data_IF_274002418334
#
_entry.id   IF_274002418334
#
_cell.length_a   1.000
_cell.length_b   1.000
_cell.length_c   1.000
_cell.angle_alpha   90.00
_cell.angle_beta   90.00
_cell.angle_gamma   90.00
#
_symmetry.space_group_name_H-M   'P 1'
#
loop_
_entity.id
_entity.type
_entity.pdbx_description
1 polymer ?
#
# COMPACT_ATOMS: atom_id res chain seq x y z
N UNK A 1 7.42 4.99 -27.83
CA UNK A 1 7.19 6.08 -27.06
C UNK A 1 5.70 5.73 -25.77
N UNK A 2 6.47 4.46 -24.90
CA UNK A 2 5.40 4.19 -23.39
C UNK A 2 6.39 4.83 -21.80
N UNK A 3 6.55 5.81 -21.24
CA UNK A 3 6.74 5.99 -20.46
C UNK A 3 5.91 7.03 -19.71
N UNK A 4 4.95 6.97 -19.29
CA UNK A 4 4.04 7.95 -18.55
C UNK A 4 2.79 7.20 -17.96
N UNK A 5 3.17 5.97 -17.23
CA UNK A 5 2.09 5.80 -16.21
C UNK A 5 2.46 5.46 -14.97
N UNK A 6 3.28 6.54 -14.07
CA UNK A 6 3.53 5.78 -13.06
C UNK A 6 4.10 7.37 -12.23
N UNK A 7 3.04 7.94 -11.75
CA UNK A 7 3.16 9.58 -11.21
C UNK A 7 1.57 9.96 -10.76
N UNK A 8 0.97 9.25 -10.76
CA UNK A 8 -0.87 9.48 -9.76
C UNK A 8 -0.91 9.48 -9.15
N UNK A 9 -0.13 8.69 -7.72
CA UNK A 9 -1.08 8.76 -6.46
C UNK A 9 -0.75 9.54 -5.10
N UNK A 10 -0.13 10.63 -5.28
CA UNK A 10 0.21 11.78 -4.61
C UNK A 10 -0.27 12.65 -4.25
N UNK A 11 -1.56 12.98 -5.00
CA UNK A 11 -2.52 14.26 -4.30
C UNK A 11 -4.07 13.74 -4.20
N UNK A 12 -4.43 12.77 -4.08
CA UNK A 12 -5.66 13.05 -3.65
C UNK A 12 -6.26 12.09 -1.95
N UNK A 13 -5.06 12.64 -1.04
CA UNK A 13 -5.91 12.32 0.63
C UNK A 13 -6.01 13.13 1.30
N UNK A 14 -6.03 14.63 0.78
CA UNK A 14 -6.68 15.68 1.85
C UNK A 14 -8.11 15.39 1.56
N UNK A 15 -9.18 15.28 0.16
CA UNK A 15 -10.48 15.25 0.88
C UNK A 15 -11.37 14.78 1.02
N UNK A 16 -11.06 13.80 1.84
CA UNK A 16 -12.12 12.52 2.40
C UNK A 16 -11.88 12.33 4.11
N UNK A 17 -11.62 13.50 4.80
CA UNK A 17 -12.24 13.43 6.40
C UNK A 17 -13.48 13.61 6.46
N UNK A 18 -14.35 12.88 6.38
CA UNK A 18 -15.48 12.46 6.20
C UNK A 18 -16.46 11.29 5.96
N UNK A 19 -16.84 10.89 7.10
CA UNK A 19 -17.67 9.11 7.58
C UNK A 19 -16.88 7.80 7.44
N UNK A 20 -17.21 7.71 8.71
CA UNK A 20 -17.48 6.01 9.05
C UNK A 20 -18.11 4.97 8.18
N UNK A 21 -17.09 4.13 7.82
CA UNK A 21 -17.92 2.35 7.81
C UNK A 21 -17.31 1.45 8.74
N UNK A 22 -17.60 1.07 9.65
CA UNK A 22 -17.45 -0.55 10.47
C UNK A 22 -17.54 -1.80 9.53
N UNK A 23 -16.87 -2.50 9.76
CA UNK A 23 -16.89 -3.97 9.72
C UNK A 23 -16.09 -4.81 8.92
N UNK A 24 -15.25 -5.64 9.64
CA UNK A 24 -14.10 -6.71 9.14
C UNK A 24 -13.17 -6.89 10.03
N UNK A 25 -13.69 -7.97 11.28
CA UNK A 25 -12.80 -8.71 12.42
C UNK A 25 -12.12 -9.88 11.84
N UNK A 26 -10.46 -10.00 11.92
CA UNK A 26 -10.02 -10.95 11.41
C UNK A 26 -9.13 -10.80 12.54
N UNK A 27 -9.02 -12.14 13.40
CA UNK A 27 -8.24 -12.40 14.47
C UNK A 27 -7.10 -13.03 14.02
N UNK A 28 -6.10 -12.54 13.78
CA UNK A 28 -4.37 -12.78 13.37
C UNK A 28 -3.78 -11.93 13.07
N UNK A 29 -2.90 -12.29 14.74
CA UNK A 29 -1.87 -11.37 14.86
C UNK A 29 -1.33 -10.21 13.94
N UNK A 30 -1.61 -9.08 14.96
CA UNK A 30 -2.25 -7.87 14.34
C UNK A 30 -0.69 -7.23 13.37
N UNK A 31 -0.86 -7.21 12.23
CA UNK A 31 0.27 -6.84 11.40
C UNK A 31 0.12 -6.02 10.88
N UNK A 32 0.34 -4.91 11.35
CA UNK A 32 -0.01 -3.46 10.96
C UNK A 32 -1.16 -3.56 9.28
N UNK A 33 -1.85 -2.48 9.18
CA UNK A 33 -2.10 -2.75 7.87
C UNK A 33 -1.26 -2.01 6.75
N UNK A 34 -0.01 -0.94 7.17
CA UNK A 34 1.07 -1.05 6.74
C UNK A 34 2.21 -2.15 6.13
N UNK A 35 2.22 -3.00 6.46
CA UNK A 35 2.87 -4.26 7.00
C UNK A 35 2.38 -4.92 5.79
N UNK A 36 1.19 -4.91 5.99
CA UNK A 36 0.45 -6.09 4.43
C UNK A 36 0.48 -5.27 3.30
N UNK A 37 0.05 -3.67 3.39
CA UNK A 37 0.51 -3.04 2.03
C UNK A 37 2.06 -3.45 1.64
N UNK A 38 3.12 -3.08 2.69
CA UNK A 38 4.45 -3.46 1.72
C UNK A 38 4.54 -4.60 1.52
N UNK A 39 4.14 -5.69 1.71
CA UNK A 39 3.93 -7.10 1.66
C UNK A 39 3.77 -7.11 0.09
N UNK A 40 2.19 -7.00 -0.33
CA UNK A 40 1.58 -7.01 -1.13
C UNK A 40 2.71 -6.33 -2.70
N UNK A 41 2.81 -4.96 -1.71
CA UNK A 41 4.01 -4.15 -2.92
C UNK A 41 5.14 -4.70 -3.48
N UNK A 42 5.87 -5.29 -2.30
CA UNK A 42 7.11 -6.09 -2.72
C UNK A 42 6.44 -7.53 -3.89
N UNK A 43 5.10 -8.24 -3.23
CA UNK A 43 4.86 -9.65 -4.15
C UNK A 43 4.66 -9.00 -5.39
N UNK A 44 3.83 -7.34 -5.67
CA UNK A 44 3.65 -7.81 -7.31
C UNK A 44 4.58 -6.97 -7.52
N UNK A 45 5.92 -6.61 -6.85
CA UNK A 45 7.13 -6.02 -7.85
C UNK A 45 7.70 -7.26 -8.16
N UNK A 46 7.87 -8.51 -7.48
CA UNK A 46 8.52 -9.12 -8.16
C UNK A 46 7.98 -9.89 -9.41
N UNK A 47 7.01 -9.87 -8.86
CA UNK A 47 5.79 -10.60 -10.03
C UNK A 47 5.87 -10.29 -11.50
N UNK A 48 6.26 -8.49 -11.36
CA UNK A 48 6.91 -7.43 -12.22
C UNK A 48 8.31 -7.83 -13.30
N UNK A 49 8.68 -8.88 -12.51
CA UNK A 49 10.45 -9.18 -12.91
C UNK A 49 10.70 -7.83 -12.67
N UNK A 50 11.02 -7.25 -11.52
CA UNK A 50 12.06 -6.11 -10.87
C UNK A 50 13.09 -6.92 -9.87
N UNK A 51 14.28 -6.12 -10.54
CA UNK A 51 15.26 -6.70 -9.86
C UNK A 51 15.09 -6.24 -8.00
N UNK A 52 15.22 -7.00 -7.22
CA UNK A 52 15.73 -7.06 -5.96
C UNK A 52 15.85 -5.87 -5.34
N UNK A 53 16.84 -4.76 -6.00
CA UNK A 53 17.52 -4.06 -5.16
C UNK A 53 16.82 -2.75 -5.75
N UNK A 54 16.02 -3.33 -6.52
CA UNK A 54 15.27 -1.76 -7.10
C UNK A 54 13.69 -1.90 -6.08
N UNK A 55 13.79 -3.26 -5.66
CA UNK A 55 12.07 -3.63 -4.94
C UNK A 55 12.82 -2.59 -3.97
N UNK A 56 13.82 -3.00 -3.18
CA UNK A 56 13.98 -2.79 -1.47
C UNK A 56 14.48 -1.39 -2.15
N UNK A 57 14.99 -0.97 -2.73
CA UNK A 57 14.64 0.58 -2.72
C UNK A 57 13.85 1.63 -2.80
N UNK A 58 12.33 0.97 -3.55
CA UNK A 58 10.89 1.21 -3.83
C UNK A 58 10.46 1.30 -1.86
N UNK A 59 10.54 -0.18 -1.54
CA UNK A 59 10.19 -0.21 -0.16
C UNK A 59 10.55 0.66 0.62
N UNK A 60 11.75 1.12 0.66
CA UNK A 60 12.69 1.86 1.72
C UNK A 60 12.43 3.53 1.61
N UNK A 61 11.93 3.82 -0.06
CA UNK A 61 11.74 4.98 -0.05
C UNK A 61 10.24 5.17 0.37
N UNK A 62 9.07 4.24 0.60
CA UNK A 62 8.04 4.30 0.97
C UNK A 62 7.95 4.13 2.57
N UNK A 63 8.55 3.45 3.29
CA UNK A 63 9.15 3.30 4.44
C UNK A 63 9.68 4.96 5.19
N UNK A 64 10.78 5.32 4.47
CA UNK A 64 11.06 6.78 4.62
C UNK A 64 10.29 7.81 4.94
N UNK A 65 9.16 8.42 3.58
CA UNK A 65 8.08 8.90 2.95
C UNK A 65 7.25 8.54 4.83
N UNK A 66 6.84 6.97 4.74
CA UNK A 66 5.94 7.02 5.90
C UNK A 66 6.63 7.35 7.51
N UNK A 67 7.79 7.61 7.97
CA UNK A 67 8.90 7.93 9.03
C UNK A 67 8.44 9.19 9.04
N UNK A 68 7.68 10.39 8.32
CA UNK A 68 7.59 11.66 8.35
C UNK A 68 5.76 11.73 8.93
N UNK A 69 5.18 10.18 9.15
CA UNK A 69 3.66 11.04 9.46
C UNK A 69 3.69 10.11 10.85
N UNK A 70 2.64 10.60 11.60
CA UNK A 70 2.18 9.63 12.97
C UNK A 70 1.50 9.09 12.19
N UNK A 71 1.89 7.36 13.49
CA UNK A 71 1.25 6.10 13.35
C UNK A 71 0.20 6.39 13.03
N UNK A 72 -1.06 6.88 13.54
CA UNK A 72 -2.66 7.08 13.21
C UNK A 72 -2.72 7.78 11.33
N UNK A 73 -1.83 8.65 10.62
CA UNK A 73 -1.70 9.26 9.82
C UNK A 73 -1.44 7.92 8.62
N UNK A 74 -0.06 7.28 9.12
CA UNK A 74 0.36 5.88 8.18
C UNK A 74 -0.79 5.12 8.51
N UNK A 75 -1.59 4.58 9.49
CA UNK A 75 -2.27 3.77 9.27
C UNK A 75 -3.43 3.97 8.23
N UNK A 76 -3.90 5.27 8.25
CA UNK A 76 -5.27 5.63 7.44
C UNK A 76 -4.97 5.57 6.17
N UNK A 77 -3.27 5.94 5.62
CA UNK A 77 -3.21 6.35 4.63
C UNK A 77 -3.05 4.68 4.00
N UNK A 78 -2.29 3.73 4.66
CA UNK A 78 -2.11 2.41 4.72
C UNK A 78 -3.43 1.51 4.30
N UNK A 79 -4.39 1.72 5.33
CA UNK A 79 -5.66 1.40 5.14
C UNK A 79 -6.50 1.72 4.02
N UNK A 80 -6.69 3.09 3.33
CA UNK A 80 -7.31 2.98 2.06
C UNK A 80 -6.40 2.81 1.20
N UNK A 81 -4.98 2.61 1.20
CA UNK A 81 -4.16 1.81 -0.36
C UNK A 81 -4.72 0.78 -0.16
N UNK A 82 -5.05 -0.01 0.68
CA UNK A 82 -5.35 -1.67 0.72
C UNK A 82 -6.51 -1.75 0.05
N UNK A 83 -7.45 -1.04 1.29
CA UNK A 83 -8.81 -0.89 -0.22
C UNK A 83 -8.73 -0.65 -0.99
N UNK A 84 -8.19 0.53 -2.03
CA UNK A 84 -7.83 0.53 -3.29
C UNK A 84 -7.54 -0.44 -3.99
N UNK A 85 -6.78 -1.44 -3.23
CA UNK A 85 -5.96 -2.77 -3.87
C UNK A 85 -6.95 -3.28 -3.54
N UNK A 86 -8.04 -3.96 -2.76
CA UNK A 86 -9.07 -4.73 -2.43
C UNK A 86 -10.25 -4.69 -3.96
N UNK A 87 -10.12 -3.36 -4.86
CA UNK A 87 -10.58 -3.31 -5.51
C UNK A 87 -10.54 -3.26 -7.19
N UNK A 88 -9.43 -3.20 -6.92
CA UNK A 88 -8.14 -3.54 -8.90
C UNK A 88 -8.32 -5.20 -8.24
N UNK A 89 -8.12 -5.25 -9.78
CA UNK A 89 -7.88 -6.87 -10.14
C UNK A 89 -6.83 -7.70 -9.36
N UNK A 90 -7.33 -8.52 -8.46
CA UNK A 90 -6.08 -9.46 -8.10
C UNK A 90 -4.68 -9.48 -8.44
N UNK A 91 -3.38 -9.72 -8.46
CA UNK A 91 -2.27 -10.06 -8.83
C UNK A 91 -1.65 -11.52 -8.05
N UNK A 92 -1.90 -12.44 -9.46
CA UNK A 92 -2.40 -13.72 -9.06
C UNK A 92 -1.03 -14.05 -8.09
N UNK A 93 -0.87 -14.79 -7.28
CA UNK A 93 -0.19 -15.03 -6.04
C UNK A 93 0.15 -13.93 -4.79
N UNK A 94 -0.57 -12.86 -5.00
CA UNK A 94 -0.14 -11.83 -4.28
C UNK A 94 -1.21 -11.11 -3.78
N UNK A 95 -1.21 -11.66 -2.27
CA UNK A 95 -3.34 -11.20 -1.65
C UNK A 95 -2.63 -10.28 -0.22
N UNK A 96 -3.14 -9.36 -0.42
CA UNK A 96 -3.39 -8.58 1.05
C UNK A 96 -4.22 -9.32 2.10
N UNK A 97 -3.39 -9.71 3.04
CA UNK A 97 -4.03 -10.18 4.76
C UNK A 97 -4.34 -9.00 4.86
#
# INVERSE_FOLDING_TARGET
MKKTIIALLSLSLLASCGASSDGGNDGGKTANSCDSYLAYMECTYKKANMDEATIKKSLDQVKSAWAQFDEAQMETACKASIDQVKKMPAVEGCEIK
#
